data_IF_247492499083
#
_entry.id   IF_247492499083
#
_cell.length_a   1.000
_cell.length_b   1.000
_cell.length_c   1.000
_cell.angle_alpha   90.00
_cell.angle_beta   90.00
_cell.angle_gamma   90.00
#
_symmetry.space_group_name_H-M   'P 1'
#
loop_
_entity.id
_entity.type
_entity.pdbx_description
1 polymer ?
#
# COMPACT_ATOMS: atom_id res chain seq x y z
N UNK A 1 17.68 -9.14 24.34
CA UNK A 1 16.61 -9.07 23.13
C UNK A 1 16.56 -7.86 23.12
N UNK A 2 15.76 -7.03 22.23
CA UNK A 2 15.42 -5.41 21.97
C UNK A 2 14.37 -5.70 21.81
N UNK A 3 13.45 -7.08 21.05
CA UNK A 3 11.71 -7.35 21.29
C UNK A 3 10.89 -8.33 21.83
N UNK A 4 9.93 -7.87 22.06
CA UNK A 4 9.09 -8.46 22.86
C UNK A 4 8.06 -8.95 22.02
N UNK A 5 7.78 -10.32 21.38
CA UNK A 5 7.00 -10.92 20.92
C UNK A 5 5.98 -11.32 21.48
N UNK A 6 4.44 -11.50 21.49
CA UNK A 6 3.48 -12.47 21.55
C UNK A 6 3.92 -14.09 21.56
N UNK A 7 3.16 -14.63 22.34
CA UNK A 7 3.27 -15.69 22.46
C UNK A 7 3.00 -16.55 20.83
N UNK A 8 3.34 -17.39 20.51
CA UNK A 8 3.16 -18.30 19.64
C UNK A 8 4.20 -17.55 18.03
N UNK A 9 4.51 -16.20 18.26
CA UNK A 9 5.17 -15.56 17.01
C UNK A 9 6.71 -15.26 17.30
N UNK A 10 7.44 -15.79 15.89
CA UNK A 10 8.97 -15.10 16.01
C UNK A 10 8.77 -13.82 14.97
N UNK A 11 10.00 -13.58 14.72
CA UNK A 11 10.33 -12.23 14.39
C UNK A 11 11.49 -12.82 13.58
N UNK A 12 11.51 -12.81 12.31
CA UNK A 12 12.59 -13.11 11.08
C UNK A 12 12.80 -12.13 10.52
N UNK A 13 14.15 -12.36 10.28
CA UNK A 13 14.68 -10.85 9.34
C UNK A 13 14.61 -11.61 7.86
N UNK A 14 13.55 -10.83 6.84
CA UNK A 14 13.00 -11.15 6.06
C UNK A 14 14.21 -10.59 4.66
N UNK A 15 14.85 -9.50 4.65
CA UNK A 15 15.89 -9.04 3.84
C UNK A 15 16.53 -7.68 4.68
N UNK A 16 17.25 -7.00 4.26
CA UNK A 16 18.68 -6.14 4.57
C UNK A 16 19.25 -5.39 3.75
N UNK A 17 19.85 -4.12 3.75
CA UNK A 17 20.51 -3.57 3.33
C UNK A 17 21.69 -4.29 2.87
N UNK A 18 22.22 -4.65 1.64
CA UNK A 18 22.48 -3.44 0.74
C UNK A 18 21.14 -4.23 -0.26
N UNK A 19 20.45 -5.32 -0.19
CA UNK A 19 19.47 -5.63 -1.03
C UNK A 19 18.14 -5.21 -1.23
N UNK A 20 18.02 -4.22 -0.94
CA UNK A 20 16.78 -3.37 -0.18
C UNK A 20 16.86 -2.11 0.79
N UNK A 21 16.72 -1.16 0.09
CA UNK A 21 16.99 0.29 0.59
C UNK A 21 15.33 1.17 1.23
N UNK A 22 15.00 1.40 1.99
CA UNK A 22 14.10 2.41 2.44
C UNK A 22 12.46 1.92 2.01
N UNK A 23 12.26 0.49 2.19
CA UNK A 23 11.06 0.05 2.00
C UNK A 23 10.01 0.47 2.94
N UNK A 24 8.82 1.11 1.91
CA UNK A 24 7.55 1.66 2.16
C UNK A 24 6.21 0.71 1.86
N UNK A 25 6.41 -0.25 0.92
CA UNK A 25 5.11 -1.24 0.83
C UNK A 25 5.88 -1.93 0.41
N UNK A 26 4.89 -3.23 0.76
CA UNK A 26 5.18 -4.58 0.09
C UNK A 26 4.02 -5.52 -0.54
N UNK A 27 4.20 -6.31 -1.48
CA UNK A 27 2.91 -7.30 -1.78
C UNK A 27 3.67 -8.73 -1.69
N UNK A 28 2.54 -9.48 -2.00
CA UNK A 28 3.59 -10.93 -2.04
C UNK A 28 2.65 -11.55 -3.43
N UNK A 29 3.59 -12.01 -4.40
CA UNK A 29 3.19 -12.87 -5.86
C UNK A 29 2.66 -14.31 -5.29
N UNK A 30 2.13 -15.12 -6.27
CA UNK A 30 1.57 -16.48 -6.10
C UNK A 30 2.98 -17.52 -6.50
N UNK A 31 4.25 -17.11 -5.56
CA UNK A 31 5.11 -17.90 -5.87
C UNK A 31 5.78 -17.44 -4.43
N UNK A 32 5.15 -16.49 -3.74
CA UNK A 32 5.62 -16.35 -2.26
C UNK A 32 6.46 -15.48 -2.53
N UNK A 33 7.49 -14.97 -3.59
CA UNK A 33 7.90 -13.83 -3.53
C UNK A 33 7.76 -12.05 -3.05
N UNK A 34 8.53 -11.70 -2.37
CA UNK A 34 8.34 -10.17 -2.33
C UNK A 34 8.57 -9.21 -2.92
N UNK A 35 7.66 -8.62 -3.43
CA UNK A 35 7.79 -7.25 -4.07
C UNK A 35 7.40 -5.95 -3.18
N UNK A 36 8.82 -5.09 -3.36
CA UNK A 36 8.88 -4.25 -2.18
C UNK A 36 8.90 -2.81 -3.26
N UNK A 37 8.35 -1.87 -2.75
CA UNK A 37 8.54 -0.47 -3.24
C UNK A 37 9.82 0.14 -2.54
N UNK A 38 10.55 0.87 -2.83
CA UNK A 38 11.48 1.60 -2.09
C UNK A 38 11.44 2.63 -2.54
N UNK A 39 11.55 3.53 -1.35
CA UNK A 39 11.22 4.88 -1.75
C UNK A 39 12.44 6.16 -1.13
N UNK A 40 13.45 5.55 -2.03
CA UNK A 40 15.01 5.92 -1.15
C UNK A 40 15.02 7.75 -1.70
N UNK A 41 13.90 8.60 -2.12
CA UNK A 41 14.18 9.87 -2.72
C UNK A 41 13.31 10.55 -1.58
N UNK A 42 12.37 10.10 -0.61
CA UNK A 42 11.96 10.32 0.82
C UNK A 42 13.10 10.70 2.04
N UNK A 43 12.33 12.52 1.89
CA UNK A 43 13.36 12.99 3.10
C UNK A 43 15.16 13.31 2.89
N UNK A 44 15.67 13.58 2.35
CA UNK A 44 17.07 12.82 2.06
C UNK A 44 17.35 14.18 2.52
N UNK A 45 16.81 14.80 3.03
CA UNK A 45 17.51 15.94 4.40
C UNK A 45 16.53 16.65 4.30
N UNK A 46 16.69 17.60 5.97
CA UNK A 46 15.60 18.50 6.39
C UNK A 46 14.65 18.90 5.76
N UNK A 47 15.71 19.88 4.38
CA UNK A 47 14.69 20.73 3.19
C UNK A 47 13.98 20.09 2.41
N UNK A 48 13.80 18.50 2.38
CA UNK A 48 13.38 18.08 1.42
C UNK A 48 13.83 17.76 0.07
N UNK A 49 14.84 18.61 0.08
CA UNK A 49 15.86 18.96 -1.48
C UNK A 49 15.96 17.75 -2.03
N UNK A 50 15.25 17.42 -3.30
CA UNK A 50 16.02 16.36 -4.30
C UNK A 50 14.99 14.99 -3.76
N UNK A 51 13.50 15.04 -3.15
CA UNK A 51 12.49 14.56 -3.37
C UNK A 51 11.99 14.13 -4.95
N UNK A 52 12.12 14.85 -5.82
CA UNK A 52 11.88 15.32 -7.41
C UNK A 52 12.54 14.30 -8.08
N UNK A 53 13.47 13.95 -7.15
CA UNK A 53 14.69 12.99 -8.01
C UNK A 53 14.21 11.58 -8.62
N UNK A 54 14.07 10.92 -9.56
CA UNK A 54 13.45 9.59 -9.92
C UNK A 54 14.88 8.60 -9.47
N UNK A 55 15.14 7.99 -8.30
CA UNK A 55 15.50 7.33 -7.59
C UNK A 55 15.52 6.25 -6.86
N UNK A 56 14.00 6.48 -7.07
CA UNK A 56 13.27 5.47 -6.00
C UNK A 56 13.05 4.49 -7.24
N UNK A 57 12.49 3.17 -6.38
CA UNK A 57 12.38 1.81 -7.65
C UNK A 57 11.27 0.81 -6.75
N UNK A 58 10.91 -0.08 -7.32
CA UNK A 58 9.96 -1.48 -7.46
C UNK A 58 11.10 -2.74 -7.55
N UNK A 59 11.51 -3.56 -6.38
CA UNK A 59 12.42 -4.77 -6.51
C UNK A 59 11.35 -5.81 -6.40
N UNK A 60 11.66 -7.07 -6.97
CA UNK A 60 11.04 -8.66 -6.92
C UNK A 60 12.28 -9.25 -5.67
N UNK A 61 11.86 -9.60 -4.41
CA UNK A 61 12.96 -10.39 -3.56
C UNK A 61 12.43 -11.55 -3.45
N UNK A 62 14.41 -12.51 -3.70
CA UNK A 62 13.45 -13.84 -4.47
C UNK A 62 15.03 -14.94 -3.81
N UNK A 63 14.80 -16.00 -3.84
CA UNK A 63 15.83 -16.94 -3.37
C UNK A 63 16.18 -16.72 -1.99
N UNK A 64 14.86 -17.53 -1.26
CA UNK A 64 14.97 -17.36 0.47
C UNK A 64 15.86 -18.36 0.62
N UNK A 65 16.78 -18.58 1.70
CA UNK A 65 17.57 -19.09 2.48
C UNK A 65 16.85 -20.30 3.37
N UNK A 66 17.22 -21.04 4.21
CA UNK A 66 17.12 -22.15 5.08
C UNK A 66 16.12 -21.35 5.93
N UNK A 67 16.84 -20.37 6.02
CA UNK A 67 15.86 -19.10 7.17
C UNK A 67 14.76 -18.04 6.67
N UNK A 68 14.28 -18.30 5.54
CA UNK A 68 13.25 -17.40 4.90
C UNK A 68 14.19 -16.40 4.51
N UNK A 69 15.33 -15.70 4.46
CA UNK A 69 15.70 -14.35 3.87
C UNK A 69 16.33 -14.24 2.82
N UNK A 70 15.74 -13.79 2.15
CA UNK A 70 15.89 -12.87 0.60
C UNK A 70 17.34 -13.00 0.50
N UNK A 71 18.11 -13.58 -0.81
CA UNK A 71 19.40 -13.42 -1.06
C UNK A 71 19.42 -12.88 -1.86
N UNK A 72 18.54 -12.64 -3.04
CA UNK A 72 18.94 -12.11 -4.53
C UNK A 72 17.83 -10.62 -4.75
N UNK A 73 17.66 -9.52 -4.53
CA UNK A 73 16.93 -8.28 -5.49
C UNK A 73 17.20 -8.13 -6.81
N UNK A 74 16.03 -7.76 -7.61
CA UNK A 74 15.65 -8.17 -8.73
C UNK A 74 14.70 -6.49 -9.22
N UNK A 75 15.35 -5.86 -9.60
CA UNK A 75 14.75 -4.06 -9.84
C UNK A 75 13.45 -4.68 -11.36
N UNK A 76 12.56 -4.64 -10.86
CA UNK A 76 11.45 -4.33 -12.07
C UNK A 76 10.86 -2.96 -12.46
N UNK A 77 10.76 -2.21 -11.80
CA UNK A 77 10.67 -0.98 -12.05
C UNK A 77 11.75 -0.07 -11.38
N UNK A 78 12.03 1.20 -12.28
CA UNK A 78 13.45 2.21 -11.75
C UNK A 78 12.70 3.37 -12.09
N UNK A 79 13.63 4.47 -11.29
CA UNK A 79 13.50 5.49 -11.92
C UNK A 79 12.18 6.62 -11.80
N UNK A 80 11.44 6.31 -10.59
CA UNK A 80 10.51 6.38 -10.18
C UNK A 80 10.36 7.51 -8.79
N UNK A 81 9.37 8.43 -8.80
CA UNK A 81 9.24 9.63 -7.97
C UNK A 81 8.13 9.36 -6.69
N UNK A 82 9.08 8.97 -5.33
CA UNK A 82 8.14 8.79 -4.42
C UNK A 82 6.75 7.99 -4.38
N UNK A 83 7.31 6.38 -4.89
CA UNK A 83 6.38 5.18 -5.47
C UNK A 83 5.80 5.22 -3.88
N UNK A 84 4.67 4.98 -3.75
CA UNK A 84 4.13 4.46 -2.09
C UNK A 84 3.26 3.38 -1.84
N UNK A 85 3.02 2.76 -3.29
CA UNK A 85 1.63 1.53 -3.16
C UNK A 85 1.89 0.69 -4.37
N UNK A 86 1.42 -1.01 -3.71
CA UNK A 86 1.55 -1.34 -4.95
C UNK A 86 0.75 -2.72 -4.81
N UNK A 87 -0.23 -3.26 -5.70
CA UNK A 87 -0.88 -4.44 -5.63
C UNK A 87 -0.50 -5.41 -6.27
N UNK A 88 -0.46 -6.21 -6.64
CA UNK A 88 -0.20 -7.33 -7.71
C UNK A 88 -1.45 -7.73 -7.73
N UNK A 89 -2.26 -7.63 -8.85
CA UNK A 89 -3.33 -7.77 -9.44
C UNK A 89 -3.37 -8.17 -10.66
N UNK A 90 -4.70 -8.79 -11.73
CA UNK A 90 -4.83 -8.58 -12.92
C UNK A 90 -3.71 -9.63 -13.63
N UNK A 91 -2.83 -10.25 -13.21
CA UNK A 91 -1.98 -10.88 -13.58
C UNK A 91 -0.80 -9.48 -13.75
N UNK A 92 -1.04 -8.39 -13.77
CA UNK A 92 0.22 -7.56 -13.44
C UNK A 92 0.22 -6.59 -12.44
N UNK A 93 0.97 -5.74 -12.09
CA UNK A 93 1.45 -4.74 -10.92
C UNK A 93 0.48 -3.25 -11.16
N UNK A 94 -0.44 -3.41 -10.18
CA UNK A 94 -0.65 -1.29 -9.59
C UNK A 94 0.17 -1.23 -8.98
N UNK A 95 0.51 0.19 -9.02
CA UNK A 95 1.21 1.30 -8.24
C UNK A 95 0.87 2.78 -8.40
N UNK A 96 1.11 3.10 -7.96
CA UNK A 96 1.23 4.69 -7.10
C UNK A 96 2.48 5.38 -6.85
N UNK A 97 3.07 5.91 -8.02
CA UNK A 97 3.76 7.09 -8.10
C UNK A 97 2.95 8.57 -8.53
N UNK A 98 2.63 9.62 -7.15
CA UNK A 98 2.41 10.29 -7.29
C UNK A 98 2.88 11.45 -8.48
N UNK A 99 1.51 11.99 -9.08
CA UNK A 99 0.22 12.20 -8.75
C UNK A 99 -0.51 11.11 -9.55
N UNK A 100 0.08 10.20 -9.97
CA UNK A 100 -0.43 9.39 -11.04
C UNK A 100 -0.83 7.78 -10.45
N UNK A 101 -1.68 6.82 -10.42
CA UNK A 101 -1.72 5.36 -10.86
C UNK A 101 -1.58 4.79 -11.93
N UNK A 102 -0.78 3.80 -11.99
CA UNK A 102 -0.54 3.27 -12.50
C UNK A 102 -0.58 1.70 -13.32
N UNK A 103 -1.09 1.10 -13.84
CA UNK A 103 -1.18 -0.43 -13.81
C UNK A 103 0.48 -1.03 -15.01
N UNK A 104 1.15 -1.87 -14.82
CA UNK A 104 2.06 -2.56 -15.37
C UNK A 104 1.70 -4.08 -15.66
N UNK A 105 1.82 -4.51 -17.02
CA UNK A 105 1.67 -6.00 -17.31
C UNK A 105 3.23 -6.17 -16.74
N UNK A 106 2.74 -7.55 -16.02
CA UNK A 106 4.36 -8.81 -16.01
C UNK A 106 4.73 -9.79 -16.81
N UNK A 107 5.31 -9.59 -17.35
CA UNK A 107 5.86 -10.47 -18.85
C UNK A 107 6.90 -11.09 -17.51
N UNK A 108 7.31 -12.30 -17.67
CA UNK A 108 8.88 -12.94 -17.02
C UNK A 108 9.30 -12.27 -15.98
N UNK A 109 9.08 -11.86 -15.16
CA UNK A 109 9.64 -10.37 -13.98
C UNK A 109 10.22 -9.25 -14.84
N UNK A 110 9.50 -8.88 -16.00
CA UNK A 110 9.82 -7.64 -16.18
C UNK A 110 8.51 -6.67 -17.01
N UNK A 111 8.65 -5.83 -16.72
CA UNK A 111 7.65 -4.51 -17.24
C UNK A 111 7.23 -4.83 -18.76
N UNK A 112 5.88 -5.51 -18.99
CA UNK A 112 4.91 -5.25 -20.09
C UNK A 112 4.63 -3.71 -20.22
N UNK A 113 3.39 -3.91 -21.12
CA UNK A 113 2.45 -2.84 -21.48
C UNK A 113 2.49 -1.91 -19.91
N UNK A 114 2.53 -0.54 -20.09
CA UNK A 114 1.99 0.35 -19.05
C UNK A 114 0.90 1.15 -19.39
N UNK A 115 -0.08 0.99 -18.48
CA UNK A 115 -1.10 1.82 -18.87
C UNK A 115 -1.24 2.93 -17.45
N UNK A 116 -1.84 4.32 -17.75
CA UNK A 116 -2.31 5.31 -16.76
C UNK A 116 -3.86 4.76 -16.73
N UNK A 117 -4.05 4.74 -14.51
CA UNK A 117 -5.59 4.16 -14.70
C UNK A 117 -6.21 5.34 -14.01
N UNK A 118 -5.20 6.37 -13.30
CA UNK A 118 -5.66 7.48 -12.93
C UNK A 118 -4.70 8.75 -12.83
N UNK A 119 -4.84 9.84 -13.57
CA UNK A 119 -3.67 11.35 -13.31
C UNK A 119 -3.67 11.43 -12.44
N UNK A 120 -5.02 11.38 -11.32
CA UNK A 120 -5.37 12.49 -10.08
C UNK A 120 -5.34 11.29 -8.79
N UNK A 121 -4.29 10.65 -8.57
CA UNK A 121 -4.92 9.50 -7.87
C UNK A 121 -4.34 10.24 -6.13
N UNK A 122 -3.20 10.75 -6.46
CA UNK A 122 -2.80 11.70 -5.33
C UNK A 122 -2.17 12.89 -5.88
N UNK A 123 -2.07 14.30 -5.14
CA UNK A 123 -1.81 15.91 -4.75
C UNK A 123 -0.23 15.60 -4.81
N UNK A 124 0.60 15.83 -6.45
CA UNK A 124 1.97 15.69 -6.35
C UNK A 124 2.56 16.89 -5.26
N UNK A 125 1.47 17.81 -5.18
CA UNK A 125 2.02 19.03 -4.38
C UNK A 125 2.15 19.25 -2.81
N UNK A 126 1.28 18.08 -2.23
CA UNK A 126 1.20 17.97 -1.11
C UNK A 126 2.00 17.28 -0.43
N UNK A 127 1.95 17.13 1.27
CA UNK A 127 3.18 16.83 1.78
C UNK A 127 3.19 15.13 1.22
N UNK A 128 4.40 14.47 1.31
CA UNK A 128 4.11 13.28 0.75
C UNK A 128 3.82 12.15 1.79
N UNK A 129 3.83 12.36 3.27
CA UNK A 129 3.20 11.50 4.65
C UNK A 129 2.08 11.73 4.12
N UNK A 130 0.83 12.44 3.81
CA UNK A 130 -0.85 12.16 3.77
C UNK A 130 -1.05 12.86 1.95
N UNK A 131 -0.58 11.44 1.39
CA UNK A 131 -1.45 11.11 0.05
C UNK A 131 -1.92 9.96 0.07
N UNK A 132 -2.62 9.18 -1.14
CA UNK A 132 -3.07 8.03 -1.62
C UNK A 132 -1.91 7.00 -1.16
N UNK A 133 -2.14 5.81 -0.58
CA UNK A 133 -1.30 4.77 -0.50
C UNK A 133 -2.19 3.62 -0.46
N UNK A 134 -1.59 2.25 0.21
CA UNK A 134 -2.16 1.19 1.07
C UNK A 134 -3.16 0.20 -0.18
N UNK A 135 -2.39 0.25 -1.76
CA UNK A 135 -3.44 -0.69 -2.63
C UNK A 135 -3.88 -1.82 -2.07
N UNK A 136 -5.19 -2.35 -1.82
CA UNK A 136 -5.74 -3.56 -1.47
C UNK A 136 -6.68 -3.95 -2.21
N UNK A 137 -6.83 -5.21 -3.06
CA UNK A 137 -7.89 -5.66 -3.57
C UNK A 137 -9.02 -6.43 -2.84
N UNK A 138 -10.03 -6.11 -2.60
CA UNK A 138 -11.15 -6.70 -1.57
C UNK A 138 -11.90 -7.75 -2.26
N UNK A 139 -12.81 -8.41 -1.36
CA UNK A 139 -13.45 -9.55 -1.91
C UNK A 139 -14.57 -9.30 -3.15
N UNK A 140 -15.14 -8.29 -3.11
CA UNK A 140 -16.00 -7.41 -4.19
C UNK A 140 -14.88 -7.53 -5.30
N UNK A 141 -13.95 -7.54 -5.74
CA UNK A 141 -12.84 -7.43 -6.51
C UNK A 141 -12.84 -5.64 -7.03
N UNK A 142 -13.26 -5.10 -5.90
CA UNK A 142 -12.42 -3.50 -5.66
C UNK A 142 -10.99 -3.25 -5.13
N UNK A 143 -10.63 -2.65 -5.70
CA UNK A 143 -9.45 -2.01 -4.95
C UNK A 143 -9.12 -0.98 -4.30
N UNK A 144 -9.09 -0.57 -2.79
CA UNK A 144 -9.11 0.84 -2.24
C UNK A 144 -7.89 0.79 -1.53
N UNK A 145 -7.98 2.12 -1.31
CA UNK A 145 -6.66 2.92 -0.86
C UNK A 145 -6.80 3.84 0.69
N UNK A 146 -5.57 3.62 1.52
CA UNK A 146 -5.55 4.56 2.24
C UNK A 146 -5.95 5.84 1.78
N UNK A 147 -5.93 6.65 2.75
CA UNK A 147 -5.68 8.49 2.69
C UNK A 147 -6.65 8.74 0.82
N UNK A 148 -7.36 7.65 0.58
CA UNK A 148 -8.60 8.30 -0.59
C UNK A 148 -9.79 7.68 -0.71
N UNK A 149 -10.79 8.97 -0.92
CA UNK A 149 -12.05 8.78 -1.20
C UNK A 149 -12.53 7.90 -2.88
N UNK A 150 -11.15 7.04 -3.52
CA UNK A 150 -11.87 6.39 -4.56
C UNK A 150 -11.40 5.03 -5.02
N UNK A 151 -12.07 4.05 -5.36
CA UNK A 151 -11.90 2.54 -5.21
C UNK A 151 -12.00 2.53 -6.75
N UNK A 152 -10.89 0.90 -7.19
CA UNK A 152 -10.48 0.96 -8.51
C UNK A 152 -11.05 -0.39 -9.02
N UNK A 153 -11.11 -0.55 -10.04
CA UNK A 153 -11.72 -1.70 -10.46
C UNK A 153 -11.39 -2.41 -11.96
N UNK A 154 -10.65 -3.40 -12.61
CA UNK A 154 -10.60 -3.83 -13.90
C UNK A 154 -11.76 -4.45 -14.86
N UNK A 155 -12.61 -3.86 -15.22
CA UNK A 155 -13.65 -4.21 -15.79
C UNK A 155 -13.70 -4.04 -17.42
N UNK A 156 -14.19 -5.63 -17.75
CA UNK A 156 -14.68 -5.77 -19.54
C UNK A 156 -12.82 -5.56 -20.01
N UNK A 157 -11.81 -5.07 -19.25
CA UNK A 157 -10.66 -4.55 -20.18
C UNK A 157 -10.15 -3.11 -20.07
N UNK A 158 -11.21 -2.39 -18.81
CA UNK A 158 -10.95 -0.78 -18.68
C UNK A 158 -10.98 -1.08 -17.24
N UNK A 159 -10.14 0.16 -16.93
CA UNK A 159 -10.15 0.84 -15.65
C UNK A 159 -11.34 1.42 -15.47
N UNK A 160 -11.77 0.86 -13.64
CA UNK A 160 -13.33 1.87 -13.68
C UNK A 160 -12.75 2.66 -12.23
N UNK A 161 -13.18 3.86 -12.11
CA UNK A 161 -13.06 4.81 -10.80
C UNK A 161 -13.97 4.91 -10.30
N UNK A 162 -14.35 4.41 -8.91
CA UNK A 162 -15.87 4.91 -8.20
C UNK A 162 -15.55 5.69 -6.68
N UNK A 163 -16.63 6.88 -6.69
CA UNK A 163 -16.47 6.94 -4.78
C UNK A 163 -16.24 5.99 -3.88
N UNK A 164 -15.70 6.01 -2.75
CA UNK A 164 -15.82 5.38 -1.73
C UNK A 164 -15.81 6.24 -0.38
N UNK A 165 -15.68 5.69 0.86
CA UNK A 165 -15.91 6.48 2.01
C UNK A 165 -14.24 6.94 2.02
N UNK A 166 -13.56 8.16 2.73
CA UNK A 166 -12.31 8.37 3.06
C UNK A 166 -11.84 7.31 4.31
N UNK A 167 -10.35 6.58 4.49
CA UNK A 167 -10.51 5.74 5.19
C UNK A 167 -8.28 5.88 5.81
N UNK A 168 -8.13 5.80 6.94
CA UNK A 168 -6.65 5.49 7.32
C UNK A 168 -5.87 6.41 7.13
N UNK A 169 -4.71 6.82 7.55
CA UNK A 169 -3.42 7.31 7.00
C UNK A 169 -2.85 7.02 6.18
N UNK A 170 -1.83 5.30 6.45
CA UNK A 170 -1.14 4.49 5.70
C UNK A 170 -1.22 3.08 6.09
N UNK A 171 -1.76 2.53 4.97
CA UNK A 171 -1.92 1.00 4.84
C UNK A 171 -3.21 1.04 4.86
N UNK A 172 -3.59 -0.24 4.44
CA UNK A 172 -5.29 -1.08 4.56
C UNK A 172 -5.28 -2.49 4.53
N UNK A 173 -5.90 -3.02 5.50
CA UNK A 173 -6.18 -4.34 5.16
C UNK A 173 -7.51 -4.85 5.49
N UNK A 174 -7.88 -6.03 5.44
CA UNK A 174 -9.23 -6.44 5.47
C UNK A 174 -9.66 -7.78 5.98
N UNK A 175 -10.11 -8.36 6.55
CA UNK A 175 -10.99 -9.94 7.00
C UNK A 175 -11.39 -10.39 6.06
N UNK A 176 -11.02 -11.87 6.31
CA UNK A 176 -11.60 -13.07 5.05
C UNK A 176 -13.54 -12.60 5.45
N UNK A 177 -14.01 -11.61 5.86
CA UNK A 177 -15.83 -11.30 5.31
C UNK A 177 -15.53 -10.07 4.50
N UNK A 178 -14.66 -9.55 3.88
CA UNK A 178 -14.34 -8.39 3.08
C UNK A 178 -14.31 -7.07 4.20
N UNK A 179 -14.36 -6.80 5.52
CA UNK A 179 -14.50 -5.58 6.28
C UNK A 179 -13.10 -5.07 6.25
N UNK A 180 -12.93 -3.63 5.93
CA UNK A 180 -11.49 -2.99 6.09
C UNK A 180 -11.13 -2.35 7.37
N UNK A 181 -9.98 -2.70 7.52
CA UNK A 181 -9.77 -2.40 9.07
C UNK A 181 -7.98 -1.16 8.36
N UNK A 182 -7.73 -0.59 9.25
CA UNK A 182 -6.77 0.59 8.76
C UNK A 182 -6.37 1.48 9.83
N UNK A 183 -5.35 2.47 9.84
CA UNK A 183 -5.20 2.94 10.81
C UNK A 183 -4.41 4.68 10.83
N UNK A 184 -4.87 5.58 11.66
CA UNK A 184 -4.25 6.31 11.03
C UNK A 184 -2.92 7.23 12.86
N UNK A 185 -2.69 9.12 12.53
CA UNK A 185 -1.66 8.85 13.75
C UNK A 185 -2.26 8.49 15.19
N UNK A 186 -3.02 8.82 14.98
CA UNK A 186 -3.58 9.16 16.77
C UNK A 186 -4.40 7.61 17.43
N UNK A 187 -4.69 6.78 16.13
CA UNK A 187 -5.71 5.57 16.20
C UNK A 187 -5.01 4.45 16.02
N UNK A 188 -4.77 3.34 16.83
CA UNK A 188 -4.16 2.27 16.48
C UNK A 188 -4.63 1.27 15.25
N UNK A 189 -5.72 0.94 15.63
CA UNK A 189 -6.83 0.25 14.89
C UNK A 189 -8.08 0.66 14.42
N UNK A 190 -8.40 1.12 13.68
CA UNK A 190 -9.95 1.68 12.84
C UNK A 190 -10.23 0.64 12.20
N UNK A 191 -11.73 0.52 11.41
CA UNK A 191 -12.18 -0.13 10.63
C UNK A 191 -13.94 0.22 10.13
N UNK A 192 -14.29 -0.38 9.72
CA UNK A 192 -15.71 -0.34 9.21
C UNK A 192 -16.16 -2.18 9.43
N UNK A 193 -17.49 -2.00 10.35
CA UNK A 193 -18.78 -2.41 10.77
C UNK A 193 -19.93 -3.01 9.51
N UNK A 194 -19.31 -2.58 8.66
CA UNK A 194 -20.24 -3.02 7.03
C UNK A 194 -19.34 -2.67 6.61
N UNK A 195 -19.79 -3.73 5.10
CA UNK A 195 -18.88 -4.19 3.74
C UNK A 195 -18.64 -2.84 3.31
N UNK A 196 -17.24 -2.36 2.25
CA UNK A 196 -17.23 -1.32 1.70
C UNK A 196 -18.73 -1.05 0.39
N UNK A 197 -18.28 0.48 0.52
CA UNK A 197 -19.35 1.10 -0.17
C UNK A 197 -21.22 0.42 0.11
N UNK A 198 -21.45 -0.12 0.85
CA UNK A 198 -22.69 -0.56 1.07
C UNK A 198 -23.37 0.91 1.34
N UNK A 199 -23.16 1.48 2.26
CA UNK A 199 -24.10 3.14 2.43
C UNK A 199 -23.54 3.95 1.48
N UNK A 200 -22.98 3.82 0.55
CA UNK A 200 -22.28 5.40 0.09
C UNK A 200 -23.13 5.17 -1.19
N UNK A 201 -23.62 4.23 -1.40
CA UNK A 201 -24.80 4.66 -2.85
C UNK A 201 -26.26 5.26 -2.29
N UNK A 202 -26.45 5.46 -1.49
CA UNK A 202 -27.72 6.70 -0.68
C UNK A 202 -26.95 7.82 -0.95
N UNK A 203 -27.14 9.29 -1.64
CA UNK A 203 -26.41 10.29 -1.88
C UNK A 203 -27.39 10.68 -0.16
N UNK A 204 -28.77 10.50 0.55
CA UNK A 204 -28.81 10.86 1.45
C UNK A 204 -28.59 10.56 3.08
N UNK A 205 -28.21 9.06 2.64
CA UNK A 205 -27.59 8.47 4.06
C UNK A 205 -26.07 9.12 4.01
N UNK A 206 -25.69 9.71 5.00
CA UNK A 206 -24.21 9.89 5.86
C UNK A 206 -24.01 8.83 7.03
N UNK A 207 -23.02 7.67 6.43
CA UNK A 207 -23.00 7.10 7.68
C UNK A 207 -22.23 7.37 8.84
N UNK A 208 -22.46 7.91 10.08
CA UNK A 208 -21.62 8.26 11.25
C UNK A 208 -21.22 7.46 11.96
N UNK A 209 -21.71 5.95 11.87
CA UNK A 209 -21.84 4.98 12.63
C UNK A 209 -21.04 3.62 12.36
N UNK A 210 -20.99 3.77 10.99
CA UNK A 210 -20.71 2.24 10.05
C UNK A 210 -19.27 2.22 9.74
N UNK A 211 -18.83 3.08 9.52
CA UNK A 211 -17.24 3.19 8.69
C UNK A 211 -16.37 4.29 9.95
N UNK A 212 -15.27 3.90 10.07
CA UNK A 212 -13.87 4.81 10.36
C UNK A 212 -14.36 4.93 11.86
N UNK A 213 -14.59 3.30 12.65
CA UNK A 213 -15.14 2.93 14.34
C UNK A 213 -13.85 2.72 14.46
N UNK A 214 -13.15 3.18 15.69
CA UNK A 214 -12.10 2.84 16.65
C UNK A 214 -12.56 1.67 17.00
N UNK A 215 -11.60 0.37 17.06
CA UNK A 215 -12.45 -1.17 17.43
C UNK A 215 -11.54 -1.53 18.76
N UNK A 216 -10.47 -0.67 19.11
CA UNK A 216 -9.89 -1.07 20.67
C UNK A 216 -9.78 0.45 21.51
N UNK A 217 -10.83 0.01 22.89
CA UNK A 217 -10.42 1.08 23.46
C UNK A 217 -8.91 1.06 24.70
N UNK A 218 -8.53 1.87 25.11
CA UNK A 218 -7.30 2.47 25.38
C UNK A 218 -6.42 1.63 25.11
N UNK A 219 -5.72 2.19 23.86
CA UNK A 219 -4.72 2.58 22.82
C UNK A 219 -3.44 2.76 23.83
N UNK A 220 -2.80 1.83 24.20
CA UNK A 220 -1.69 2.35 24.70
C UNK A 220 -0.49 2.62 23.69
N UNK A 221 -0.02 3.79 23.95
CA UNK A 221 1.21 4.03 23.21
C UNK A 221 2.62 4.31 24.10
N UNK A 222 3.03 3.47 23.77
CA UNK A 222 4.61 3.72 24.52
C UNK A 222 5.42 4.72 23.22
N UNK A 223 6.57 5.75 24.66
CA UNK A 223 7.13 6.62 23.91
C UNK A 223 8.36 6.00 23.93
N UNK A 224 8.98 6.24 22.15
CA UNK A 224 10.29 5.53 22.09
C UNK A 224 11.69 7.19 22.85
N UNK A 225 11.93 6.60 24.04
CA UNK A 225 12.80 6.72 24.31
C UNK A 225 13.30 6.37 25.98
#
# INVERSE_FOLDING_TARGET
>A
DKYRVADSFEIQLAASEPLLEDPVAMDFDNKGRMWVVEMRGFMPNIAGTGEDKPICRICILDSLDKEGRSQHSKIFLDSLVLPRAIALVYGGLLYAAPPNLWFVEINNDKPGKRTLVDSIYADEYSNPENQANGLMMDIDNWIYSAYSTSRYQLKDGKWVKEPTSFRGQFGITKDNFGRLYYNYNEIQLAGDYVLPNTLIKNPYMKPKEAVNKILTDNQLVYPLH
#
